data_IF_675333232295
#
_entry.id   IF_675333232295
#
_cell.length_a   1.000
_cell.length_b   1.000
_cell.length_c   1.000
_cell.angle_alpha   90.00
_cell.angle_beta   90.00
_cell.angle_gamma   90.00
#
_symmetry.space_group_name_H-M   'P 1'
#
loop_
_entity.id
_entity.type
_entity.pdbx_description
1 polymer ?
#
# COMPACT_ATOMS: atom_id res chain seq x y z
N UNK A 1 -17.38 -0.58 -8.44
CA UNK A 1 -17.72 -0.11 -6.89
C UNK A 1 -16.18 0.05 -6.09
N UNK A 2 -16.26 0.89 -4.97
CA UNK A 2 -15.11 0.84 -4.47
C UNK A 2 -14.42 0.20 -3.56
N UNK A 3 -13.52 -0.53 -2.97
CA UNK A 3 -13.45 -1.26 -1.90
C UNK A 3 -12.17 -0.70 -1.23
N UNK A 4 -11.99 -1.40 -0.11
CA UNK A 4 -10.83 -1.23 0.56
C UNK A 4 -9.90 -2.18 0.55
N UNK A 5 -8.37 -2.54 0.12
CA UNK A 5 -7.76 -3.01 -0.01
C UNK A 5 -6.56 -2.93 1.02
N UNK A 6 -5.82 -4.22 1.37
CA UNK A 6 -4.73 -3.67 2.11
C UNK A 6 -3.72 -4.46 1.25
N UNK A 7 -2.33 -3.65 1.12
CA UNK A 7 -1.44 -4.27 0.65
C UNK A 7 -0.35 -4.61 1.54
N UNK A 8 0.33 -6.35 1.54
CA UNK A 8 1.17 -6.34 2.26
C UNK A 8 2.54 -6.05 1.92
N UNK A 9 3.25 -5.39 2.19
CA UNK A 9 4.23 -4.29 1.56
C UNK A 9 4.05 -3.00 0.76
N UNK A 10 4.99 -2.15 0.60
CA UNK A 10 4.87 -1.13 0.26
C UNK A 10 6.44 -0.94 -0.53
N UNK A 11 7.10 -1.92 -1.32
CA UNK A 11 8.22 -1.69 -1.69
C UNK A 11 8.31 -1.14 -3.27
N UNK A 12 9.01 -0.81 -4.21
CA UNK A 12 8.80 0.13 -5.23
C UNK A 12 8.49 -1.49 -6.36
N UNK A 13 8.44 -2.67 -6.47
CA UNK A 13 8.04 -3.48 -6.85
C UNK A 13 6.85 -3.32 -7.05
N UNK A 14 5.64 -3.25 -5.67
CA UNK A 14 4.93 -3.46 -5.58
C UNK A 14 4.43 -1.00 -6.31
N UNK A 15 4.56 -1.04 -7.27
CA UNK A 15 4.15 0.30 -7.20
C UNK A 15 3.09 0.47 -8.43
N UNK A 16 3.28 -0.49 -8.96
CA UNK A 16 2.01 -0.28 -10.20
C UNK A 16 0.65 -0.94 -9.84
N UNK A 17 0.70 -2.00 -9.28
CA UNK A 17 -0.80 -2.25 -8.75
C UNK A 17 -1.45 -1.36 -7.65
N UNK A 18 -0.15 -0.44 -6.62
CA UNK A 18 -0.61 0.39 -6.04
C UNK A 18 -1.42 1.52 -6.50
N UNK A 19 -0.69 2.09 -7.22
CA UNK A 19 -1.49 3.26 -8.17
C UNK A 19 -2.56 3.09 -8.90
N UNK A 20 -2.46 2.15 -9.38
CA UNK A 20 -3.86 1.42 -10.27
C UNK A 20 -4.74 1.29 -9.08
N UNK A 21 -4.74 0.38 -8.10
CA UNK A 21 -5.97 0.36 -7.48
C UNK A 21 -6.22 1.93 -6.73
N UNK A 22 -5.47 3.36 -6.46
CA UNK A 22 -6.15 4.37 -6.08
C UNK A 22 -7.04 5.02 -7.04
N UNK A 23 -6.15 5.02 -8.53
CA UNK A 23 -6.60 5.21 -9.49
C UNK A 23 -8.02 4.88 -9.80
N UNK A 24 -8.01 3.62 -9.93
CA UNK A 24 -9.85 2.69 -9.61
C UNK A 24 -10.38 3.11 -8.29
N UNK A 25 -9.95 4.29 -7.62
CA UNK A 25 -10.95 4.66 -6.69
C UNK A 25 -11.07 3.78 -5.51
N UNK A 26 -10.10 3.11 -5.24
CA UNK A 26 -10.25 1.95 -4.14
C UNK A 26 -9.37 2.59 -2.46
N UNK A 27 -9.89 2.12 -1.47
CA UNK A 27 -9.08 2.69 -0.27
C UNK A 27 -7.81 1.70 -0.52
N UNK A 28 -6.85 2.69 -0.37
CA UNK A 28 -5.27 1.61 -0.54
C UNK A 28 -4.82 1.68 1.14
N UNK A 29 -4.56 0.64 1.59
CA UNK A 29 -4.10 0.53 2.97
C UNK A 29 -2.81 0.06 2.82
N UNK A 30 -1.43 0.19 3.11
CA UNK A 30 -0.03 -0.23 3.15
C UNK A 30 0.55 -0.92 4.37
N UNK A 31 0.87 -2.16 4.63
CA UNK A 31 1.43 -2.75 5.93
C UNK A 31 2.87 -3.21 5.53
N UNK A 32 3.63 -2.28 5.92
CA UNK A 32 5.32 -2.84 5.70
C UNK A 32 6.07 -2.45 6.51
N UNK A 33 6.86 -2.95 7.05
CA UNK A 33 8.43 -2.65 8.21
C UNK A 33 9.06 -1.35 7.81
N UNK A 34 9.37 -0.94 6.64
CA UNK A 34 9.89 0.05 6.00
C UNK A 34 8.97 1.00 6.24
N UNK A 35 9.57 2.21 6.64
CA UNK A 35 8.66 3.28 6.54
C UNK A 35 8.86 4.55 5.41
N UNK A 36 9.91 4.12 4.61
CA UNK A 36 10.74 4.84 3.40
C UNK A 36 9.85 4.43 2.50
N UNK A 37 9.26 2.89 2.53
CA UNK A 37 9.20 2.43 1.35
C UNK A 37 7.84 3.35 0.34
N UNK A 38 8.08 3.81 -1.00
CA UNK A 38 6.98 4.59 -1.62
C UNK A 38 5.80 4.52 -1.74
N UNK A 39 5.32 3.06 -1.47
CA UNK A 39 3.79 2.36 -1.61
C UNK A 39 3.39 3.32 -0.36
N UNK A 40 3.53 3.82 0.74
CA UNK A 40 3.45 4.18 1.47
C UNK A 40 2.64 5.53 1.51
N UNK A 41 3.14 6.46 0.22
CA UNK A 41 3.49 7.43 -0.04
C UNK A 41 2.31 7.52 -0.98
N UNK A 42 1.70 6.82 -1.62
CA UNK A 42 0.46 6.80 -2.65
C UNK A 42 -0.50 6.23 -1.64
N UNK A 43 0.04 5.49 -0.65
CA UNK A 43 -2.02 4.42 0.10
C UNK A 43 -2.62 5.62 1.00
N UNK A 44 -3.63 5.64 0.82
CA UNK A 44 -4.75 6.35 2.28
C UNK A 44 -4.16 6.41 3.60
N UNK A 45 -3.87 5.38 3.94
CA UNK A 45 -3.23 4.74 5.51
C UNK A 45 -1.95 3.85 5.16
N UNK A 46 -1.06 3.86 5.85
CA UNK A 46 0.44 2.90 6.37
C UNK A 46 0.59 2.52 7.36
N UNK A 47 0.36 1.65 7.57
CA UNK A 47 1.11 0.69 8.88
C UNK A 47 2.21 0.50 9.02
N UNK A 48 3.30 0.86 9.70
CA UNK A 48 4.65 0.57 9.95
C UNK A 48 5.01 -0.88 10.65
N UNK A 49 4.20 -2.00 10.04
CA UNK A 49 4.29 -3.54 10.83
C UNK A 49 5.29 -4.26 10.02
N UNK A 50 5.73 -5.47 10.92
CA UNK A 50 6.66 -6.30 10.26
C UNK A 50 5.34 -7.35 8.91
N UNK A 51 5.63 -7.45 8.21
CA UNK A 51 5.29 -8.66 7.36
C UNK A 51 5.65 -10.12 7.33
N UNK A 52 6.85 -10.59 7.80
CA UNK A 52 7.13 -11.35 8.14
C UNK A 52 7.61 -11.69 9.77
N UNK A 53 6.56 -12.87 9.96
CA UNK A 53 6.59 -13.33 11.34
C UNK A 53 6.80 -14.72 11.38
#
# INVERSE_FOLDING_TARGET
MSKKILFLGAAPTQMAPLRYAVEQGHRVITCDYSPENPGHKLAHESYNVSTTG
#
